data_IF_437379479069
#
_entry.id   IF_437379479069
#
_cell.length_a   1.000
_cell.length_b   1.000
_cell.length_c   1.000
_cell.angle_alpha   90.00
_cell.angle_beta   90.00
_cell.angle_gamma   90.00
#
_symmetry.space_group_name_H-M   'P 1'
#
loop_
_entity.id
_entity.type
_entity.pdbx_description
1 polymer ?
#
# COMPACT_ATOMS: atom_id res chain seq x y z
N UNK A 1 -24.12 -7.24 -8.48
CA UNK A 1 -23.56 -6.31 -7.87
C UNK A 1 -22.14 -5.59 -8.66
N UNK A 2 -22.44 -4.19 -8.11
CA UNK A 2 -21.38 -3.44 -8.69
C UNK A 2 -20.38 -4.29 -8.06
N UNK A 3 -19.20 -4.55 -8.66
CA UNK A 3 -17.71 -5.16 -8.78
C UNK A 3 -17.42 -3.43 -8.86
N UNK A 4 -17.01 -3.31 -7.93
CA UNK A 4 -16.54 -1.85 -7.59
C UNK A 4 -14.94 -1.44 -8.69
N UNK A 5 -15.54 -0.72 -9.92
CA UNK A 5 -14.21 -0.39 -10.71
C UNK A 5 -12.72 -0.41 -9.90
N UNK A 6 -12.47 -1.16 -9.95
CA UNK A 6 -10.66 -0.71 -9.72
C UNK A 6 -9.92 0.59 -10.04
N UNK A 7 -10.21 0.72 -11.17
CA UNK A 7 -10.34 2.88 -11.48
C UNK A 7 -10.52 3.68 -10.39
N UNK A 8 -12.15 3.16 -10.54
CA UNK A 8 -13.05 4.69 -10.14
C UNK A 8 -12.16 4.25 -8.72
N UNK A 9 -11.24 3.16 -7.72
CA UNK A 9 -11.19 3.22 -6.16
C UNK A 9 -9.69 4.27 -6.37
N UNK A 10 -8.64 3.82 -7.33
CA UNK A 10 -7.63 4.46 -7.91
C UNK A 10 -7.52 5.99 -8.16
N UNK A 11 -8.67 6.50 -8.99
CA UNK A 11 -9.35 7.70 -9.25
C UNK A 11 -9.60 8.49 -8.07
N UNK A 12 -10.17 7.35 -7.26
CA UNK A 12 -10.67 8.37 -5.73
C UNK A 12 -9.50 8.58 -4.82
N UNK A 13 -8.21 7.79 -4.51
CA UNK A 13 -7.15 8.25 -4.30
C UNK A 13 -6.48 9.75 -4.99
N UNK A 14 -6.09 10.58 -3.81
CA UNK A 14 -5.73 11.84 -3.77
C UNK A 14 -4.68 11.83 -4.29
N UNK A 15 -3.74 10.85 -3.94
CA UNK A 15 -2.15 10.66 -4.96
C UNK A 15 -2.33 9.72 -5.94
N UNK A 16 -3.34 9.17 -6.38
CA UNK A 16 -3.43 8.67 -8.05
C UNK A 16 -4.24 9.65 -8.76
N UNK A 17 -5.54 10.50 -7.87
CA UNK A 17 -6.37 11.15 -8.89
C UNK A 17 -5.88 13.12 -10.03
N UNK A 18 -4.33 12.66 -9.82
CA UNK A 18 -3.10 13.64 -10.83
C UNK A 18 -3.22 12.59 -11.96
N UNK A 19 -3.16 12.00 -11.83
CA UNK A 19 -2.48 10.61 -13.22
C UNK A 19 -3.07 10.65 -14.51
N UNK A 20 -2.98 10.78 -14.96
CA UNK A 20 -3.57 10.43 -16.29
C UNK A 20 -4.33 8.67 -16.93
N UNK A 21 -5.03 8.86 -17.44
CA UNK A 21 -5.02 7.45 -17.38
C UNK A 21 -5.02 6.32 -17.95
N UNK A 22 -4.00 6.29 -19.01
CA UNK A 22 -2.80 5.99 -19.44
C UNK A 22 -1.71 5.22 -18.41
N UNK A 23 -1.73 5.90 -17.31
CA UNK A 23 -0.91 5.65 -16.27
C UNK A 23 -1.44 5.17 -15.35
N UNK A 24 -2.61 5.11 -14.91
CA UNK A 24 -3.09 4.23 -14.03
C UNK A 24 -4.14 3.38 -14.84
N UNK A 25 -3.84 3.33 -15.98
CA UNK A 25 -4.10 1.33 -17.03
C UNK A 25 -2.82 0.87 -16.89
N UNK A 26 -1.49 1.10 -16.81
CA UNK A 26 -0.57 0.51 -16.01
C UNK A 26 -0.50 0.37 -14.88
N UNK A 27 -1.15 1.59 -14.03
CA UNK A 27 -0.64 0.67 -12.34
C UNK A 27 -2.05 -0.31 -12.37
N UNK A 28 -2.59 -0.43 -12.92
CA UNK A 28 -3.65 -1.69 -13.09
C UNK A 28 -3.34 -2.79 -13.64
N UNK A 29 -2.49 -2.70 -14.74
CA UNK A 29 -1.92 -3.75 -15.31
C UNK A 29 -0.87 -4.43 -14.43
N UNK A 30 0.41 -3.65 -13.75
CA UNK A 30 1.49 -3.41 -12.99
C UNK A 30 0.97 -4.65 -11.25
N UNK A 31 0.28 -3.88 -10.61
CA UNK A 31 -0.64 -4.06 -9.25
C UNK A 31 -1.37 -5.31 -9.37
N UNK A 32 -1.35 -6.31 -8.08
CA UNK A 32 -1.80 -7.51 -7.78
C UNK A 32 -3.08 -7.20 -6.74
N UNK A 33 -3.64 -8.01 -6.70
CA UNK A 33 -4.75 -8.26 -5.62
C UNK A 33 -4.01 -9.13 -4.59
N UNK A 34 -4.44 -8.85 -3.82
CA UNK A 34 -3.86 -9.70 -2.40
C UNK A 34 -5.06 -9.60 -1.33
N UNK A 35 -5.27 -10.80 -0.64
CA UNK A 35 -6.50 -10.77 0.09
C UNK A 35 -6.15 -11.49 1.46
N UNK A 36 -6.49 -10.74 2.70
CA UNK A 36 -5.68 -11.38 3.74
C UNK A 36 -7.10 -11.62 5.22
N UNK A 37 -7.26 -12.88 5.52
CA UNK A 37 -8.06 -13.33 6.75
C UNK A 37 -7.14 -12.20 7.88
N UNK A 38 -8.02 -11.84 8.38
CA UNK A 38 -8.23 -11.63 9.96
C UNK A 38 -7.24 -11.96 10.42
N UNK A 39 -5.62 -11.23 11.52
CA UNK A 39 -5.10 -11.57 12.16
C UNK A 39 -3.88 -12.03 11.39
N UNK A 40 -3.87 -12.55 9.91
CA UNK A 40 -2.67 -12.53 9.24
C UNK A 40 -1.80 -11.16 8.82
N UNK A 41 -0.26 -11.36 8.75
CA UNK A 41 0.45 -10.38 8.48
C UNK A 41 0.53 -10.39 7.37
N UNK A 42 0.44 -9.31 6.33
CA UNK A 42 0.51 -8.48 5.42
C UNK A 42 1.95 -8.16 4.99
N UNK A 43 2.92 -7.91 5.94
CA UNK A 43 4.60 -7.74 5.90
C UNK A 43 4.96 -7.64 6.78
N UNK A 44 6.56 -8.16 6.81
CA UNK A 44 7.69 -7.85 8.17
C UNK A 44 8.17 -6.79 7.88
N UNK A 45 8.04 -6.28 9.28
CA UNK A 45 8.84 -4.83 9.10
C UNK A 45 10.20 -5.12 9.99
N UNK A 46 11.41 -4.86 9.26
CA UNK A 46 12.67 -4.77 9.95
C UNK A 46 13.78 -4.34 9.54
N UNK A 47 15.19 -4.76 9.05
CA UNK A 47 16.42 -4.73 8.72
C UNK A 47 16.08 -4.18 7.27
N UNK A 48 15.33 -4.43 6.07
CA UNK A 48 15.35 -4.41 4.26
C UNK A 48 13.99 -3.58 4.61
N UNK A 49 14.02 -2.55 3.82
CA UNK A 49 12.87 -1.77 3.06
C UNK A 49 12.12 -2.01 2.35
N UNK A 50 10.58 -1.92 2.67
CA UNK A 50 9.35 -2.80 1.92
C UNK A 50 10.39 -2.33 0.37
N UNK A 51 10.19 -3.59 -0.64
CA UNK A 51 10.13 -3.31 -2.31
C UNK A 51 8.82 -2.73 -2.54
N UNK A 52 7.58 -2.94 -2.04
CA UNK A 52 6.66 -2.68 -2.50
C UNK A 52 5.63 -1.65 -1.64
N UNK A 53 4.48 -0.98 -2.58
CA UNK A 53 3.30 -0.23 -2.24
C UNK A 53 1.99 -0.61 -1.87
N UNK A 54 0.87 -0.19 -1.58
CA UNK A 54 -0.46 -0.88 -2.10
C UNK A 54 -1.16 0.23 -1.32
N UNK A 55 -2.39 -0.03 -1.92
CA UNK A 55 -3.80 0.48 -1.49
C UNK A 55 -4.51 0.05 -0.88
N UNK A 56 -5.12 0.06 0.13
CA UNK A 56 -6.29 -0.79 0.89
C UNK A 56 -7.59 -0.60 0.25
N UNK A 57 -8.14 -1.53 -1.08
CA UNK A 57 -9.58 -1.88 -1.45
C UNK A 57 -10.60 -1.57 -0.17
N UNK A 58 -10.60 -2.51 0.40
CA UNK A 58 -11.15 -3.13 1.78
C UNK A 58 -10.87 -3.34 2.89
N UNK A 59 -11.35 -3.15 4.00
CA UNK A 59 -10.67 -3.66 5.72
C UNK A 59 -9.84 -2.82 6.21
N UNK A 60 -8.97 -3.52 7.02
CA UNK A 60 -8.21 -2.64 7.36
C UNK A 60 -6.73 -3.13 8.31
N UNK A 61 -5.99 -2.73 8.33
CA UNK A 61 -4.38 -3.10 8.67
C UNK A 61 -4.24 -2.77 9.77
N UNK A 62 -3.00 -2.89 11.09
CA UNK A 62 -2.19 -2.12 11.86
C UNK A 62 -0.93 -2.01 11.43
N UNK A 63 -0.43 -1.18 11.55
CA UNK A 63 1.39 -1.59 11.83
C UNK A 63 1.42 -1.53 13.44
N UNK A 64 1.95 -2.59 13.74
CA UNK A 64 2.14 -3.15 15.28
C UNK A 64 4.07 -3.56 15.37
N UNK A 65 4.63 -2.94 16.47
CA UNK A 65 5.98 -3.26 17.04
C UNK A 65 5.88 -4.60 17.64
N UNK A 66 7.48 -5.14 17.10
CA UNK A 66 7.62 -6.06 17.86
C UNK A 66 7.12 -6.71 19.33
N UNK A 67 7.30 -5.74 20.13
CA UNK A 67 6.30 -5.56 21.48
C UNK A 67 4.24 -5.69 21.64
N UNK A 68 4.11 -5.97 20.41
CA UNK A 68 2.64 -5.89 20.10
C UNK A 68 1.93 -4.62 20.23
N UNK A 69 2.24 -3.57 20.61
CA UNK A 69 1.98 -2.04 20.36
C UNK A 69 1.88 -1.54 19.46
N UNK A 70 0.51 -1.42 18.90
CA UNK A 70 -0.21 -0.81 17.40
C UNK A 70 0.14 0.92 17.52
N UNK A 71 1.06 1.26 16.39
CA UNK A 71 1.48 2.32 16.28
C UNK A 71 0.34 3.11 15.41
N UNK A 72 -0.57 2.38 14.49
CA UNK A 72 -1.58 3.34 13.51
C UNK A 72 -2.70 2.32 12.72
N UNK A 73 -3.57 2.11 12.94
CA UNK A 73 -4.24 1.52 11.69
C UNK A 73 -5.04 2.62 10.08
N UNK A 74 -4.85 1.76 9.28
CA UNK A 74 -5.13 2.36 8.00
C UNK A 74 -6.67 1.45 7.63
N UNK A 75 -6.95 1.92 6.54
CA UNK A 75 -8.01 1.52 6.14
C UNK A 75 -8.32 1.37 4.74
N UNK A 76 -9.67 1.66 4.08
CA UNK A 76 -10.23 1.91 2.80
C UNK A 76 -9.67 3.28 2.18
N UNK A 77 -8.81 3.36 1.29
CA UNK A 77 -8.49 4.44 0.13
C UNK A 77 -6.79 4.53 0.83
N UNK A 78 -6.34 3.96 2.04
CA UNK A 78 -4.66 4.82 2.58
C UNK A 78 -4.48 3.83 1.25
N UNK A 79 -3.18 4.43 1.21
CA UNK A 79 -1.96 3.88 0.96
C UNK A 79 -0.70 3.81 1.51
N UNK A 80 -0.03 2.95 1.67
CA UNK A 80 0.88 2.20 2.41
C UNK A 80 2.33 1.88 1.76
N UNK A 81 2.89 2.55 1.85
CA UNK A 81 4.73 2.87 1.49
C UNK A 81 5.64 2.49 2.47
N UNK A 82 7.11 2.06 1.93
CA UNK A 82 8.09 1.90 2.59
C UNK A 82 8.23 2.94 3.46
N UNK A 83 8.24 4.13 3.02
CA UNK A 83 8.91 5.53 3.74
C UNK A 83 7.82 6.06 4.83
N UNK A 84 6.34 5.72 4.61
CA UNK A 84 5.41 5.89 5.32
C UNK A 84 5.91 4.94 6.89
N UNK A 85 5.85 3.74 6.77
CA UNK A 85 6.13 2.62 7.43
C UNK A 85 7.60 3.10 8.36
N UNK A 86 8.73 3.25 7.43
CA UNK A 86 10.36 3.98 8.06
C UNK A 86 10.20 5.03 9.20
N UNK A 87 9.02 6.25 8.69
CA UNK A 87 8.91 7.22 9.78
C UNK A 87 8.22 6.58 11.02
N UNK A 88 7.07 5.92 11.23
CA UNK A 88 6.47 5.42 12.06
C UNK A 88 7.28 4.47 13.15
N UNK A 89 7.91 3.18 12.39
CA UNK A 89 8.25 2.17 12.96
C UNK A 89 9.72 3.26 13.77
N UNK A 90 10.70 3.75 12.90
CA UNK A 90 11.68 4.61 13.64
C UNK A 90 13.04 3.97 13.56
N UNK A 91 12.92 2.86 13.00
CA UNK A 91 13.94 1.67 13.46
C UNK A 91 13.83 0.75 14.01
N UNK A 92 12.75 0.28 14.53
CA UNK A 92 11.72 -0.62 15.36
C UNK A 92 11.26 -2.03 14.08
N UNK A 93 11.64 -2.88 14.79
CA UNK A 93 10.87 -4.18 14.17
C UNK A 93 9.35 -4.16 14.07
N UNK A 94 8.69 -4.96 13.61
CA UNK A 94 7.45 -5.17 13.64
C UNK A 94 6.68 -5.65 12.52
N UNK A 95 5.33 -5.66 12.53
CA UNK A 95 4.60 -6.07 11.24
C UNK A 95 3.32 -5.25 10.64
N UNK A 96 2.94 -5.53 9.86
CA UNK A 96 1.51 -4.79 9.23
C UNK A 96 0.81 -6.12 8.70
N UNK A 97 0.03 -6.03 10.09
CA UNK A 97 -1.57 -7.35 10.16
C UNK A 97 -3.16 -6.54 9.99
N UNK A 98 -3.23 -7.36 9.43
CA UNK A 98 -4.95 -7.59 8.93
C UNK A 98 -5.33 -7.48 10.23
N UNK A 99 -6.62 -6.31 10.59
CA UNK A 99 -6.91 -6.31 11.49
C UNK A 99 -8.73 -6.62 11.31
N UNK A 100 -9.09 -6.93 9.85
CA UNK A 100 -10.45 -7.46 9.38
C UNK A 100 -9.78 -8.51 8.41
N UNK A 101 -11.08 -9.40 7.59
CA UNK A 101 -10.93 -9.55 5.96
C UNK A 101 -10.03 -8.33 5.56
N UNK A 102 -9.30 -8.05 4.80
CA UNK A 102 -8.30 -7.20 4.00
C UNK A 102 -7.99 -7.66 2.76
N UNK A 103 -8.55 -6.47 1.75
CA UNK A 103 -8.04 -6.53 0.30
C UNK A 103 -7.34 -5.70 0.06
N UNK A 104 -6.17 -5.71 -0.54
CA UNK A 104 -5.18 -4.77 -1.09
C UNK A 104 -4.84 -5.43 -2.30
N UNK A 105 -4.17 -3.75 -3.02
CA UNK A 105 -3.72 -3.71 -4.31
C UNK A 105 -2.46 -3.45 -4.03
N UNK A 106 -1.31 -4.34 -4.80
CA UNK A 106 -0.05 -4.43 -4.73
C UNK A 106 1.27 -3.83 -5.73
N UNK A 107 1.84 -2.79 -5.58
CA UNK A 107 3.03 -2.75 -6.22
C UNK A 107 4.10 -2.84 -5.77
N UNK A 108 4.66 -3.66 -6.50
CA UNK A 108 6.27 -3.43 -6.42
C UNK A 108 7.30 -2.31 -7.42
N UNK A 109 8.05 -1.46 -6.56
CA UNK A 109 8.98 -0.83 -6.65
C UNK A 109 9.42 -0.74 -8.02
N UNK A 110 10.25 -1.98 -8.21
CA UNK A 110 10.86 -2.14 -8.92
C UNK A 110 10.86 -2.40 -10.54
N UNK A 111 9.38 -2.53 -10.80
CA UNK A 111 8.57 -2.84 -11.60
C UNK A 111 7.97 -1.53 -12.15
N UNK A 112 6.86 -0.82 -11.23
CA UNK A 112 6.93 0.88 -11.56
C UNK A 112 7.70 1.65 -11.49
N UNK A 113 9.13 1.51 -11.41
CA UNK A 113 10.03 2.14 -11.35
C UNK A 113 10.22 2.15 -13.13
N UNK A 114 10.50 0.78 -13.78
CA UNK A 114 10.82 0.54 -14.74
C UNK A 114 9.63 1.37 -15.73
N UNK A 115 8.47 1.33 -15.69
CA UNK A 115 7.48 1.40 -16.49
C UNK A 115 6.86 2.95 -16.03
N UNK A 116 6.95 3.46 -14.72
CA UNK A 116 6.27 4.69 -14.67
C UNK A 116 7.26 5.61 -13.79
N UNK A 117 8.49 5.79 -14.63
CA UNK A 117 9.52 6.08 -13.38
C UNK A 117 9.16 7.81 -12.90
N UNK A 118 8.23 8.32 -13.34
CA UNK A 118 7.95 10.10 -13.21
C UNK A 118 6.67 9.94 -12.10
N UNK A 119 6.31 9.06 -11.86
CA UNK A 119 5.21 8.52 -10.98
C UNK A 119 6.11 7.70 -9.77
N UNK A 120 6.80 6.86 -10.00
CA UNK A 120 8.06 6.62 -8.82
C UNK A 120 8.62 8.18 -7.95
N UNK A 121 9.17 9.19 -8.97
CA UNK A 121 9.67 10.28 -8.38
C UNK A 121 9.17 10.87 -7.54
N UNK A 122 7.46 10.89 -7.93
CA UNK A 122 6.26 11.78 -7.43
C UNK A 122 6.10 11.02 -6.03
N UNK A 123 6.37 9.86 -5.93
CA UNK A 123 6.10 8.98 -4.48
C UNK A 123 7.10 8.90 -3.35
N UNK A 124 8.20 9.32 -4.21
CA UNK A 124 9.49 9.52 -3.08
C UNK A 124 9.34 10.96 -2.90
N UNK A 125 8.47 11.85 -3.10
CA UNK A 125 9.25 13.69 -3.15
C UNK A 125 7.56 13.89 -2.37
N UNK A 126 6.77 13.36 -1.67
CA UNK A 126 5.61 13.47 -0.96
C UNK A 126 5.46 13.25 0.14
N UNK A 127 7.10 12.61 0.89
CA UNK A 127 6.62 11.69 2.48
C UNK A 127 8.51 12.52 2.35
#
# INVERSE_FOLDING_TARGET
MPSTNLLDQLQACPFFASLQETDLQLLLHYGKLNIFSEGKTVHNIGEQSMDMFFLILSGEIAIITGTGKVLQQMGRGDLVSDLDVSLLMNGKTGVIQAVRPTEIFVWYVGVIQKHLPVFMKRLMELT
#
